data_IF_927194649881
#
_entry.id   IF_927194649881
#
_cell.length_a   1.000
_cell.length_b   1.000
_cell.length_c   1.000
_cell.angle_alpha   90.00
_cell.angle_beta   90.00
_cell.angle_gamma   90.00
#
_symmetry.space_group_name_H-M   'P 1'
#
loop_
_entity.id
_entity.type
_entity.pdbx_description
1 polymer ?
#
# COMPACT_ATOMS: atom_id res chain seq x y z
N UNK A 1 -54.06 24.16 -19.67
CA UNK A 1 -53.32 23.44 -19.26
C UNK A 1 -51.87 23.51 -20.03
N UNK A 2 -51.37 24.35 -20.71
CA UNK A 2 -49.64 23.74 -21.61
C UNK A 2 -49.01 24.01 -21.16
N UNK A 3 -48.67 24.66 -20.49
CA UNK A 3 -47.72 25.61 -19.19
C UNK A 3 -47.31 25.09 -18.30
N UNK A 4 -48.26 24.10 -17.34
CA UNK A 4 -48.34 23.14 -16.47
C UNK A 4 -47.06 22.01 -16.42
N UNK A 5 -47.17 21.83 -18.07
CA UNK A 5 -46.19 20.53 -18.86
C UNK A 5 -44.45 21.25 -18.57
N UNK A 6 -44.46 22.55 -18.95
CA UNK A 6 -43.21 22.91 -19.13
C UNK A 6 -42.83 23.40 -17.93
N UNK A 7 -43.37 23.63 -16.88
CA UNK A 7 -42.80 24.31 -15.63
C UNK A 7 -42.25 22.77 -14.79
N UNK A 8 -43.12 21.81 -15.31
CA UNK A 8 -42.90 20.58 -14.40
C UNK A 8 -41.31 19.70 -15.18
N UNK A 9 -41.36 20.16 -16.35
CA UNK A 9 -39.79 19.64 -16.89
C UNK A 9 -38.95 20.59 -16.73
N UNK A 10 -39.48 21.89 -16.47
CA UNK A 10 -38.47 22.91 -16.05
C UNK A 10 -37.47 22.26 -14.57
N UNK A 11 -38.42 22.10 -13.56
CA UNK A 11 -38.02 21.57 -12.36
C UNK A 11 -37.06 20.29 -12.32
N UNK A 12 -37.24 19.49 -13.42
CA UNK A 12 -36.47 18.33 -13.45
C UNK A 12 -35.27 18.36 -14.34
N UNK A 13 -35.23 18.93 -14.89
CA UNK A 13 -34.23 19.60 -15.53
C UNK A 13 -32.80 20.13 -14.73
N UNK A 14 -33.30 20.73 -13.30
CA UNK A 14 -32.22 21.48 -12.54
C UNK A 14 -31.29 20.26 -12.06
N UNK A 15 -30.35 20.27 -12.30
CA UNK A 15 -29.37 19.37 -11.82
C UNK A 15 -29.58 19.63 -10.35
N UNK A 16 -30.18 18.72 -8.98
CA UNK A 16 -29.10 18.68 -7.79
C UNK A 16 -28.30 18.84 -8.05
N UNK A 17 -27.75 20.06 -7.06
CA UNK A 17 -26.11 19.88 -6.61
C UNK A 17 -26.15 18.44 -5.78
N UNK A 18 -25.74 17.19 -6.00
CA UNK A 18 -25.02 16.43 -5.17
C UNK A 18 -24.21 16.87 -5.59
N UNK A 19 -23.52 17.45 -4.44
CA UNK A 19 -22.60 17.94 -3.72
C UNK A 19 -22.18 16.19 -2.81
N UNK A 20 -21.08 15.60 -4.24
CA UNK A 20 -20.67 14.29 -3.47
C UNK A 20 -20.12 14.22 -2.06
N UNK A 21 -20.84 13.70 -0.92
CA UNK A 21 -20.31 13.43 0.84
C UNK A 21 -18.85 13.26 0.01
N UNK A 22 -17.90 13.82 -0.28
CA UNK A 22 -16.47 13.37 0.02
C UNK A 22 -16.29 13.52 1.61
N UNK A 23 -16.43 12.06 1.68
CA UNK A 23 -15.96 11.47 2.79
C UNK A 23 -14.58 11.95 3.08
N UNK A 24 -14.87 13.47 3.88
CA UNK A 24 -13.60 13.86 4.73
C UNK A 24 -13.22 13.08 5.90
N UNK A 25 -12.51 12.25 5.75
CA UNK A 25 -12.51 12.03 6.79
C UNK A 25 -11.08 12.30 7.50
N UNK A 26 -12.05 13.46 8.57
CA UNK A 26 -11.55 14.60 8.84
C UNK A 26 -11.49 14.31 10.67
N UNK A 27 -10.08 13.67 11.50
CA UNK A 27 -10.51 14.05 12.58
C UNK A 27 -11.11 14.83 13.22
N UNK A 28 -11.98 15.00 14.27
CA UNK A 28 -12.13 16.23 15.07
C UNK A 28 -10.81 16.61 15.91
N UNK A 29 -10.93 18.24 15.99
CA UNK A 29 -10.23 19.03 17.14
C UNK A 29 -9.77 18.62 17.92
N UNK A 30 -8.32 18.40 18.45
CA UNK A 30 -7.77 17.67 19.49
C UNK A 30 -7.67 15.73 19.24
N UNK A 31 -8.36 15.30 17.94
CA UNK A 31 -8.58 14.18 18.52
C UNK A 31 -7.06 13.15 17.61
N UNK A 32 -6.57 12.01 18.14
CA UNK A 32 -5.83 11.43 17.69
C UNK A 32 -6.38 9.99 17.62
N UNK A 33 -6.18 9.66 16.04
CA UNK A 33 -6.17 8.32 15.61
C UNK A 33 -4.84 7.70 15.41
N UNK A 34 -4.39 6.45 15.43
CA UNK A 34 -3.56 5.50 14.97
C UNK A 34 -3.73 4.43 14.56
N UNK A 35 -3.33 3.55 13.47
CA UNK A 35 -3.64 2.59 12.96
C UNK A 35 -2.33 1.84 12.66
N UNK A 36 -2.21 0.56 12.81
CA UNK A 36 -1.05 -0.61 12.62
C UNK A 36 -1.52 -1.17 11.37
N UNK A 37 -0.48 -1.57 11.02
CA UNK A 37 -1.22 -2.48 9.54
C UNK A 37 0.10 -3.50 9.82
N UNK A 38 0.53 -5.02 10.32
CA UNK A 38 1.15 -6.05 10.16
C UNK A 38 0.96 -6.31 8.78
N UNK A 39 1.86 -6.90 7.98
CA UNK A 39 1.74 -7.84 6.28
C UNK A 39 3.01 -8.17 6.64
N UNK A 40 2.96 -9.91 6.66
CA UNK A 40 3.70 -11.08 6.71
C UNK A 40 3.93 -11.67 5.41
N UNK A 41 5.17 -11.34 4.67
CA UNK A 41 5.15 -12.47 3.36
C UNK A 41 5.96 -13.34 3.97
N UNK A 42 5.35 -15.06 3.70
CA UNK A 42 6.12 -15.98 4.21
C UNK A 42 7.41 -16.24 3.58
N UNK A 43 8.15 -17.32 3.76
CA UNK A 43 9.39 -17.39 3.56
C UNK A 43 9.14 -18.08 1.67
N UNK A 44 9.97 -17.05 0.87
CA UNK A 44 10.55 -17.23 -0.49
C UNK A 44 11.56 -17.89 -0.37
N UNK A 45 11.81 -18.38 -1.86
CA UNK A 45 13.49 -19.23 -2.34
C UNK A 45 13.47 -18.31 -3.81
N UNK A 46 12.35 -17.53 -4.49
CA UNK A 46 12.45 -17.48 -5.55
C UNK A 46 11.98 -15.84 -5.82
N UNK A 47 12.68 -15.09 -6.32
CA UNK A 47 11.67 -13.57 -7.00
C UNK A 47 12.02 -13.50 -7.91
N UNK A 48 11.38 -12.39 -9.11
CA UNK A 48 11.29 -11.90 -10.60
C UNK A 48 12.36 -11.18 -11.11
N UNK A 49 13.37 -12.25 -12.14
CA UNK A 49 14.12 -11.58 -12.66
C UNK A 49 13.92 -9.85 -13.43
N UNK A 50 14.66 -9.16 -14.05
CA UNK A 50 14.98 -8.24 -14.78
C UNK A 50 14.14 -8.36 -15.93
N UNK A 51 13.88 -9.70 -16.19
CA UNK A 51 12.57 -9.73 -17.51
C UNK A 51 11.40 -10.13 -17.45
N UNK A 52 11.34 -10.23 -15.78
CA UNK A 52 9.53 -10.88 -15.30
C UNK A 52 9.69 -12.04 -15.43
N UNK A 53 10.70 -13.56 -15.18
CA UNK A 53 10.86 -14.37 -15.15
C UNK A 53 10.96 -14.61 -13.79
N UNK A 54 10.43 -15.84 -13.30
CA UNK A 54 10.16 -16.21 -12.06
C UNK A 54 11.80 -17.28 -11.64
N UNK A 55 12.68 -16.54 -10.69
CA UNK A 55 13.86 -17.20 -10.80
C UNK A 55 14.37 -17.30 -9.30
N UNK A 56 15.75 -18.15 -8.91
CA UNK A 56 16.15 -18.47 -7.87
C UNK A 56 17.14 -16.99 -7.16
N UNK A 57 16.34 -16.66 -5.91
CA UNK A 57 16.52 -15.47 -5.08
C UNK A 57 18.30 -15.39 -5.33
N UNK A 58 18.88 -16.52 -5.34
CA UNK A 58 20.53 -16.57 -5.07
C UNK A 58 20.54 -15.37 -5.84
N UNK A 59 20.05 -15.59 -7.63
CA UNK A 59 20.39 -15.20 -8.64
C UNK A 59 20.70 -13.17 -8.99
N UNK A 60 19.32 -13.02 -7.75
CA UNK A 60 19.84 -11.41 -7.51
C UNK A 60 20.61 -10.94 -6.40
N UNK A 61 21.19 -11.51 -5.99
CA UNK A 61 22.08 -10.97 -4.39
C UNK A 61 23.59 -11.51 -5.30
N UNK A 62 23.84 -12.56 -5.42
CA UNK A 62 25.10 -13.19 -6.05
C UNK A 62 25.22 -12.08 -7.51
N UNK A 63 26.04 -11.05 -7.74
CA UNK A 63 26.39 -10.44 -9.05
C UNK A 63 27.34 -10.92 -10.00
N UNK A 64 28.15 -11.65 -9.58
CA UNK A 64 29.52 -12.43 -9.88
C UNK A 64 28.63 -14.20 -10.61
N UNK A 65 28.65 -14.00 -11.91
CA UNK A 65 28.10 -15.27 -12.74
C UNK A 65 28.94 -16.57 -12.10
N UNK A 66 30.15 -16.83 -11.78
CA UNK A 66 31.08 -17.62 -11.26
C UNK A 66 31.11 -18.12 -9.72
N UNK A 67 30.14 -17.24 -8.93
CA UNK A 67 30.30 -17.40 -7.58
C UNK A 67 28.19 -17.66 -7.81
N UNK A 68 27.58 -17.59 -8.58
CA UNK A 68 26.12 -17.98 -8.77
C UNK A 68 26.18 -19.69 -9.40
N UNK A 69 27.59 -20.11 -10.15
CA UNK A 69 26.81 -21.49 -10.92
C UNK A 69 27.86 -22.22 -9.78
N UNK A 70 28.45 -22.07 -8.81
CA UNK A 70 29.67 -22.80 -7.64
C UNK A 70 28.50 -22.77 -6.66
N UNK A 71 27.69 -21.93 -6.26
CA UNK A 71 27.55 -21.93 -4.97
C UNK A 71 26.11 -23.29 -5.25
N UNK A 72 26.70 -24.21 -4.06
CA UNK A 72 25.30 -25.28 -4.34
C UNK A 72 24.07 -24.87 -2.71
N UNK A 73 23.15 -24.23 -2.92
CA UNK A 73 22.13 -23.93 -2.10
C UNK A 73 21.38 -23.80 -1.85
N UNK A 74 20.11 -23.27 -1.05
CA UNK A 74 18.53 -22.17 -1.35
C UNK A 74 19.43 -21.06 -0.05
N UNK A 75 18.78 -19.81 -0.84
CA UNK A 75 18.91 -18.57 -0.25
C UNK A 75 17.36 -18.17 -0.13
N UNK A 76 16.49 -18.21 0.78
CA UNK A 76 15.66 -17.81 1.64
C UNK A 76 15.53 -16.87 2.30
N UNK A 77 14.25 -16.13 2.24
CA UNK A 77 13.88 -15.07 2.77
C UNK A 77 12.53 -14.76 3.55
N UNK A 78 12.32 -14.14 4.52
CA UNK A 78 11.13 -13.56 5.24
C UNK A 78 11.12 -12.40 5.15
N UNK A 79 9.74 -11.75 5.22
CA UNK A 79 9.68 -10.61 5.14
C UNK A 79 8.54 -9.99 6.08
N UNK A 80 8.49 -9.11 6.86
CA UNK A 80 7.57 -8.48 7.81
C UNK A 80 7.86 -6.71 7.60
N UNK A 81 6.22 -6.37 7.30
CA UNK A 81 6.16 -4.42 7.02
C UNK A 81 5.03 -4.46 8.10
N UNK A 82 5.32 -3.66 8.93
CA UNK A 82 4.51 -3.07 9.55
C UNK A 82 4.35 -1.05 9.35
N UNK A 83 3.46 -1.18 9.24
CA UNK A 83 2.98 0.46 9.21
C UNK A 83 2.13 0.84 10.10
N UNK A 84 2.88 2.23 10.26
CA UNK A 84 1.83 2.67 11.53
C UNK A 84 1.66 4.05 10.88
N UNK A 85 0.32 4.15 11.00
CA UNK A 85 -0.02 5.67 10.61
C UNK A 85 -0.81 6.01 11.64
N UNK A 86 -0.35 7.92 12.00
CA UNK A 86 -0.56 8.27 13.19
C UNK A 86 -1.43 9.96 12.35
N UNK A 87 -2.60 10.01 13.05
CA UNK A 87 -3.41 11.67 12.59
C UNK A 87 -4.04 11.72 13.47
N UNK A 88 -3.70 13.33 13.26
CA UNK A 88 -4.40 14.10 14.67
C UNK A 88 -4.94 15.67 13.90
N UNK A 89 -6.01 15.72 14.42
CA UNK A 89 -6.99 16.94 13.99
C UNK A 89 -6.63 17.96 14.48
N UNK A 90 -5.44 18.88 13.77
CA UNK A 90 -5.40 20.27 14.89
C UNK A 90 -6.67 21.50 15.08
N UNK A 91 -7.40 21.61 13.63
CA UNK A 91 -8.21 21.84 14.19
C UNK A 91 -9.99 21.39 13.13
N UNK A 92 -10.98 22.03 12.84
CA UNK A 92 -11.89 21.50 12.20
C UNK A 92 -11.70 21.30 10.40
N UNK A 93 -10.52 21.72 10.22
CA UNK A 93 -9.88 22.14 9.10
C UNK A 93 -8.63 21.42 8.44
N UNK A 94 -7.81 21.06 9.64
CA UNK A 94 -6.73 20.83 9.68
C UNK A 94 -5.94 19.99 10.28
N UNK A 95 -5.62 18.28 9.50
CA UNK A 95 -5.36 17.24 10.07
C UNK A 95 -3.77 17.15 10.02
N UNK A 96 -2.87 16.55 10.72
CA UNK A 96 -1.44 16.16 10.50
C UNK A 96 -1.70 14.55 10.52
N UNK A 97 -0.61 14.15 9.61
CA UNK A 97 -0.74 13.02 9.45
C UNK A 97 1.08 12.85 9.38
N UNK A 98 1.16 10.95 9.95
CA UNK A 98 2.50 10.56 10.08
C UNK A 98 2.33 9.16 9.46
N UNK A 99 3.08 8.58 8.32
CA UNK A 99 3.08 7.00 8.27
C UNK A 99 4.64 6.88 8.89
N UNK A 100 4.73 5.69 9.56
CA UNK A 100 5.87 5.18 9.93
C UNK A 100 5.98 3.90 9.18
N UNK A 101 6.69 3.74 7.96
CA UNK A 101 7.10 2.21 7.32
C UNK A 101 8.39 1.90 7.97
N UNK A 102 7.82 0.53 8.76
CA UNK A 102 9.40 -0.71 9.38
C UNK A 102 8.98 -1.48 8.49
N UNK A 103 10.44 -2.00 7.62
CA UNK A 103 10.45 -3.12 7.36
C UNK A 103 11.43 -3.71 7.51
N UNK A 104 10.99 -5.35 7.90
CA UNK A 104 11.75 -6.69 8.69
C UNK A 104 12.27 -7.48 7.74
N UNK A 105 13.42 -7.40 7.12
CA UNK A 105 14.07 -9.00 6.29
C UNK A 105 14.85 -10.00 7.11
N UNK A 106 14.46 -10.61 7.29
CA UNK A 106 14.97 -11.96 7.20
C UNK A 106 15.56 -12.63 6.10
N UNK A 107 16.93 -13.47 6.57
CA UNK A 107 17.62 -14.24 5.72
C UNK A 107 17.92 -15.63 6.45
N UNK A 108 17.82 -16.17 5.07
CA UNK A 108 18.84 -17.68 5.80
C UNK A 108 19.28 -17.96 4.91
N UNK A 109 21.04 -18.37 4.43
CA UNK A 109 21.30 -19.09 3.47
C UNK A 109 21.80 -20.69 4.07
N UNK A 110 21.37 -21.49 3.10
CA UNK A 110 22.30 -23.03 3.08
C UNK A 110 23.03 -22.98 2.03
N UNK A 111 24.53 -22.28 1.87
CA UNK A 111 25.26 -22.36 0.93
C UNK A 111 26.45 -23.36 1.27
N UNK A 112 26.37 -24.13 0.30
CA UNK A 112 27.68 -24.99 0.87
C UNK A 112 28.72 -24.91 -1.02
N UNK A 113 29.68 -24.62 -0.26
CA UNK A 113 31.03 -24.88 -1.75
C UNK A 113 31.65 -25.91 -2.09
#
# INVERSE_FOLDING_TARGET
MKYYLFILVAVFVIPTPTHAIEFENRLPESVWEVEMRLQHTPVYDRAFNGYGEEAPLQQHMLWDRVWRDSVVGKLQREEQRLEIRMAYGLTEKWMLEATIPLLQKKQTSTLNF
#
